data_IF_353485764513
#
_entry.id   IF_353485764513
#
_cell.length_a   1.000
_cell.length_b   1.000
_cell.length_c   1.000
_cell.angle_alpha   90.00
_cell.angle_beta   90.00
_cell.angle_gamma   90.00
#
_symmetry.space_group_name_H-M   'P 1'
#
loop_
_entity.id
_entity.type
_entity.pdbx_description
1 polymer ?
#
# COMPACT_ATOMS: atom_id res chain seq x y z
N UNK A 1 -3.15 11.08 17.80
CA UNK A 1 -3.11 10.88 16.75
C UNK A 1 -2.56 9.72 16.78
N UNK A 2 -2.91 8.52 15.90
CA UNK A 2 -1.99 7.69 15.91
C UNK A 2 -1.00 7.83 14.31
N UNK A 3 -0.21 7.36 14.06
CA UNK A 3 0.56 7.54 12.98
C UNK A 3 0.40 6.49 12.53
N UNK A 4 -0.20 6.94 11.29
CA UNK A 4 -0.38 6.09 10.11
C UNK A 4 1.03 5.62 8.98
N UNK A 5 1.27 5.04 9.07
CA UNK A 5 2.69 4.56 8.72
C UNK A 5 2.59 3.32 7.55
N UNK A 6 3.28 3.71 6.52
CA UNK A 6 3.09 2.86 5.35
C UNK A 6 4.15 1.67 4.90
N UNK A 7 3.40 0.67 5.06
CA UNK A 7 5.25 -0.54 5.39
C UNK A 7 5.56 -0.66 4.15
N UNK A 8 6.51 -1.06 3.81
CA UNK A 8 7.35 -1.81 2.60
C UNK A 8 7.83 -2.61 3.36
N UNK A 9 7.89 -3.58 2.74
CA UNK A 9 8.60 -5.24 3.09
C UNK A 9 9.65 -5.91 1.84
N UNK A 10 10.83 -5.63 1.80
CA UNK A 10 11.75 -6.79 1.25
C UNK A 10 12.32 -8.23 2.25
N UNK A 11 11.50 -9.15 1.31
CA UNK A 11 11.90 -10.48 2.04
C UNK A 11 12.74 -11.11 1.26
N UNK A 12 13.94 -10.82 1.51
CA UNK A 12 15.23 -12.05 0.97
C UNK A 12 15.24 -12.99 1.99
N UNK A 13 14.80 -14.30 1.04
CA UNK A 13 14.54 -15.74 1.85
C UNK A 13 16.42 -16.11 0.97
N UNK A 14 17.34 -16.63 2.47
CA UNK A 14 18.19 -17.81 1.58
C UNK A 14 17.35 -19.37 1.77
N UNK A 15 18.12 -20.17 2.81
CA UNK A 15 18.00 -21.14 2.35
C UNK A 15 16.57 -21.77 3.52
N UNK A 16 15.99 -21.29 4.69
CA UNK A 16 14.87 -21.06 5.83
C UNK A 16 13.57 -20.53 4.81
N UNK A 17 14.03 -20.00 3.43
CA UNK A 17 12.28 -19.06 2.59
C UNK A 17 12.36 -18.43 3.65
N UNK A 18 10.85 -17.59 2.71
CA UNK A 18 10.34 -16.28 3.80
C UNK A 18 8.70 -16.55 3.50
N UNK A 19 8.05 -15.98 4.39
CA UNK A 19 6.46 -15.85 4.17
C UNK A 19 6.20 -14.91 3.29
N UNK A 20 5.89 -15.07 1.96
CA UNK A 20 6.01 -13.82 1.05
C UNK A 20 4.39 -13.60 1.73
N UNK A 21 3.75 -14.28 2.18
CA UNK A 21 1.97 -14.05 2.33
C UNK A 21 1.86 -13.49 3.29
N UNK A 22 2.33 -13.36 4.79
CA UNK A 22 2.62 -12.91 4.97
C UNK A 22 2.95 -11.07 5.47
N UNK A 23 3.93 -10.89 4.72
CA UNK A 23 4.68 -9.83 4.58
C UNK A 23 3.72 -9.32 3.58
N UNK A 24 3.10 -9.60 2.43
CA UNK A 24 2.16 -8.82 1.40
C UNK A 24 1.08 -8.29 2.43
N UNK A 25 0.07 -9.24 3.41
CA UNK A 25 -0.56 -9.10 3.74
C UNK A 25 -0.85 -7.80 5.08
N UNK A 26 0.75 -7.65 5.34
CA UNK A 26 0.98 -6.25 6.27
C UNK A 26 1.38 -5.43 5.78
N UNK A 27 2.36 -5.74 4.20
CA UNK A 27 2.20 -3.72 4.04
C UNK A 27 0.94 -3.82 2.91
N UNK A 28 0.57 -4.43 2.58
CA UNK A 28 -0.78 -4.02 1.07
C UNK A 28 -2.13 -3.44 2.29
N UNK A 29 -2.24 -3.81 3.54
CA UNK A 29 -2.99 -3.46 4.73
C UNK A 29 -2.76 -1.72 4.89
N UNK A 30 -1.59 -1.12 4.42
CA UNK A 30 -0.96 -0.25 5.20
C UNK A 30 -0.73 0.67 3.51
N UNK A 31 -1.04 0.27 2.78
CA UNK A 31 -1.26 0.61 1.32
C UNK A 31 -0.17 0.31 0.39
N UNK A 32 1.05 -0.13 1.53
CA UNK A 32 2.42 -0.30 0.77
C UNK A 32 2.43 -1.69 -0.06
N UNK A 33 3.49 -2.18 -0.56
CA UNK A 33 4.03 -3.07 -0.91
C UNK A 33 5.10 -4.07 -0.28
N UNK A 34 5.18 -5.33 -1.06
CA UNK A 34 5.79 -6.64 -0.77
C UNK A 34 7.30 -6.99 -1.66
N UNK A 35 8.02 -6.82 -1.53
CA UNK A 35 8.96 -7.58 -2.62
C UNK A 35 9.71 -8.49 -2.24
N UNK A 36 10.24 -10.03 -3.42
CA UNK A 36 10.60 -10.43 -2.93
C UNK A 36 12.14 -11.01 -4.15
N UNK A 37 13.42 -9.98 -4.01
CA UNK A 37 14.34 -10.39 -5.08
C UNK A 37 14.72 -11.49 -5.02
N UNK A 38 15.49 -12.09 -5.78
CA UNK A 38 16.18 -13.40 -6.14
C UNK A 38 17.55 -13.45 -6.15
N UNK A 39 17.90 -11.81 -6.77
CA UNK A 39 19.96 -11.85 -7.26
C UNK A 39 19.41 -10.40 -6.71
N UNK A 40 20.72 -9.77 -6.43
CA UNK A 40 21.16 -8.74 -5.83
C UNK A 40 20.56 -7.81 -6.80
N UNK A 41 20.85 -7.78 -8.17
CA UNK A 41 20.17 -6.78 -8.89
C UNK A 41 18.80 -6.45 -8.65
N UNK A 42 17.82 -7.32 -8.58
CA UNK A 42 16.16 -7.49 -8.05
C UNK A 42 16.14 -6.37 -6.34
N UNK A 43 17.28 -6.86 -6.03
CA UNK A 43 17.09 -5.54 -4.67
C UNK A 43 17.57 -4.38 -5.18
N UNK A 44 18.40 -3.49 -5.56
CA UNK A 44 18.28 -2.58 -6.45
C UNK A 44 17.45 -1.69 -6.92
N UNK A 45 16.69 -2.60 -8.00
CA UNK A 45 15.24 -2.68 -8.25
C UNK A 45 14.37 -2.29 -7.24
N UNK A 46 13.92 -3.17 -6.71
CA UNK A 46 13.31 -3.01 -5.41
C UNK A 46 13.32 -1.75 -4.99
N UNK A 47 14.25 -1.28 -4.59
CA UNK A 47 14.52 -0.25 -3.72
C UNK A 47 14.33 0.89 -4.42
N UNK A 48 14.71 1.05 -6.11
CA UNK A 48 15.06 2.30 -6.55
C UNK A 48 12.93 2.73 -6.97
N UNK A 49 12.34 1.11 -6.88
CA UNK A 49 10.59 1.29 -6.81
C UNK A 49 10.13 2.12 -5.88
N UNK A 50 10.85 1.83 -4.53
CA UNK A 50 9.96 2.22 -3.47
C UNK A 50 10.59 3.82 -2.99
N UNK A 51 11.73 3.87 -4.05
CA UNK A 51 12.45 5.65 -3.90
C UNK A 51 10.99 6.67 -4.61
N UNK A 52 11.06 5.87 -5.76
CA UNK A 52 10.18 6.35 -6.81
C UNK A 52 8.54 6.97 -6.52
N UNK A 53 8.09 5.60 -5.68
CA UNK A 53 6.82 5.50 -4.83
C UNK A 53 6.80 6.65 -3.47
N UNK A 54 7.63 6.51 -2.49
CA UNK A 54 7.81 7.50 -1.54
C UNK A 54 8.05 8.63 -2.12
N UNK A 55 8.78 9.08 -3.72
CA UNK A 55 8.47 10.80 -4.26
C UNK A 55 7.34 11.21 -4.31
N UNK A 56 6.19 10.11 -5.00
CA UNK A 56 5.37 10.41 -5.73
C UNK A 56 3.66 10.22 -4.99
N UNK A 57 4.41 10.17 -3.58
CA UNK A 57 2.77 9.97 -2.69
C UNK A 57 1.79 11.29 -3.24
N UNK A 58 0.96 11.25 -3.30
CA UNK A 58 -0.29 12.25 -3.31
C UNK A 58 -0.66 12.25 -1.87
N UNK A 59 -1.15 12.31 -1.03
CA UNK A 59 -2.02 12.41 0.78
C UNK A 59 -3.23 12.80 -0.10
N UNK A 60 -3.97 11.90 0.58
CA UNK A 60 -5.70 12.19 0.00
C UNK A 60 -6.35 11.72 1.29
N UNK A 61 -6.78 13.39 2.41
CA UNK A 61 -7.33 12.92 2.81
C UNK A 61 -8.75 13.07 3.16
N UNK A 62 -9.52 12.08 3.54
CA UNK A 62 -10.98 12.08 3.49
C UNK A 62 -11.99 11.74 4.86
N UNK A 63 -12.43 12.15 4.95
CA UNK A 63 -13.48 12.44 6.53
C UNK A 63 -14.94 12.00 5.90
N UNK A 64 -15.35 10.74 6.68
CA UNK A 64 -16.48 10.24 6.47
C UNK A 64 -17.88 10.96 6.97
N UNK A 65 -18.47 10.99 6.00
CA UNK A 65 -20.00 12.27 6.70
C UNK A 65 -20.61 11.28 7.82
N UNK A 66 -20.50 9.98 7.78
CA UNK A 66 -21.00 9.27 9.29
C UNK A 66 -20.11 9.83 10.45
N UNK A 67 -20.77 10.31 11.31
CA UNK A 67 -20.13 10.66 12.91
C UNK A 67 -20.36 9.34 13.68
N UNK A 68 -21.10 8.34 13.05
CA UNK A 68 -21.19 7.41 14.59
C UNK A 68 -19.88 6.83 14.47
N UNK A 69 -19.28 6.15 15.97
CA UNK A 69 -18.13 5.54 16.23
C UNK A 69 -18.73 4.39 16.90
N UNK A 70 -18.98 3.67 15.94
CA UNK A 70 -19.63 2.00 16.36
C UNK A 70 -18.61 1.26 15.83
N UNK A 71 -17.42 1.37 15.84
CA UNK A 71 -16.75 0.04 15.64
C UNK A 71 -16.77 -0.60 14.39
N UNK A 72 -17.31 -0.10 13.49
CA UNK A 72 -17.86 -0.97 12.09
C UNK A 72 -16.80 -0.33 11.59
N UNK A 73 -16.10 -1.31 10.56
CA UNK A 73 -15.48 -1.25 9.41
C UNK A 73 -15.68 -0.33 8.26
N UNK A 74 -15.35 0.25 7.91
CA UNK A 74 -15.33 1.16 6.37
C UNK A 74 -15.05 1.32 5.01
N UNK A 75 -15.26 0.60 4.33
CA UNK A 75 -14.71 0.11 3.05
C UNK A 75 -13.99 1.61 2.84
N UNK A 76 -12.77 2.06 2.21
CA UNK A 76 -12.19 2.92 1.18
C UNK A 76 -12.33 2.33 0.14
N UNK A 77 -12.52 3.29 -1.35
CA UNK A 77 -12.27 2.68 -2.81
C UNK A 77 -11.88 4.16 -3.25
N UNK A 78 -10.70 3.92 -4.06
CA UNK A 78 -10.45 5.48 -4.71
C UNK A 78 -10.19 5.02 -6.13
N UNK A 79 -11.46 5.79 -7.07
CA UNK A 79 -11.15 5.44 -8.08
C UNK A 79 -10.81 6.64 -8.92
N UNK A 80 -10.20 6.59 -10.15
CA UNK A 80 -9.94 7.95 -11.59
C UNK A 80 -11.11 8.70 -12.08
N UNK A 81 -11.80 9.75 -12.45
CA UNK A 81 -12.90 9.85 -12.66
C UNK A 81 -12.43 10.57 -14.21
N UNK A 82 -11.19 10.68 -14.69
CA UNK A 82 -10.80 11.30 -15.71
C UNK A 82 -10.57 10.34 -16.71
N UNK A 83 -11.97 10.39 -17.85
CA UNK A 83 -12.19 9.44 -18.87
C UNK A 83 -10.50 9.30 -19.54
N UNK A 84 -9.47 10.08 -19.51
CA UNK A 84 -8.62 9.99 -20.76
C UNK A 84 -7.15 9.23 -19.61
N UNK A 85 -7.34 9.98 -18.55
CA UNK A 85 -6.48 9.00 -17.61
C UNK A 85 -6.95 7.33 -17.17
N UNK A 86 -7.87 7.33 -17.41
CA UNK A 86 -8.35 5.65 -17.12
C UNK A 86 -8.09 4.87 -17.99
N UNK A 87 -7.77 5.50 -19.79
CA UNK A 87 -6.84 5.14 -20.43
C UNK A 87 -5.60 4.28 -20.56
N UNK A 88 -5.32 5.19 -20.01
CA UNK A 88 -3.24 5.00 -19.20
C UNK A 88 -4.12 4.21 -18.06
N UNK A 89 -3.45 3.11 -18.39
CA UNK A 89 -3.31 2.18 -17.10
C UNK A 89 -2.60 2.20 -15.62
N UNK A 90 -3.47 3.22 -14.85
CA UNK A 90 -2.60 3.99 -13.87
C UNK A 90 -3.21 2.59 -12.71
N UNK A 91 -2.10 2.68 -11.99
CA UNK A 91 -2.02 1.74 -10.48
C UNK A 91 -2.65 2.12 -9.13
N UNK A 92 -3.77 2.47 -9.12
CA UNK A 92 -3.79 2.75 -7.91
C UNK A 92 -3.52 2.43 -6.50
N UNK A 93 -3.14 2.93 -5.64
CA UNK A 93 -3.22 1.98 -4.54
C UNK A 93 -3.86 2.81 -3.13
N UNK A 94 -4.44 1.98 -2.69
CA UNK A 94 -5.19 2.80 -1.29
C UNK A 94 -4.97 2.09 0.07
N UNK A 95 -5.19 2.38 1.30
CA UNK A 95 -6.06 1.56 2.15
C UNK A 95 -7.46 1.29 1.94
N UNK A 96 -7.56 0.14 2.29
CA UNK A 96 -8.56 -0.93 1.75
C UNK A 96 -9.99 -0.22 2.59
N UNK A 97 -9.28 0.35 4.12
CA UNK A 97 -10.57 1.00 4.54
C UNK A 97 -9.77 1.14 6.11
N UNK A 98 -10.86 1.48 7.48
CA UNK A 98 -10.83 1.59 8.72
C UNK A 98 -11.78 1.26 9.53
N UNK A 99 -11.60 1.10 10.55
CA UNK A 99 -12.20 1.27 12.00
C UNK A 99 -13.11 2.35 12.59
N UNK A 100 -14.28 2.37 12.76
CA UNK A 100 -14.64 3.90 13.09
C UNK A 100 -14.50 3.85 14.51
N UNK A 101 -13.49 4.44 15.38
CA UNK A 101 -12.84 4.40 16.79
C UNK A 101 -13.65 5.88 17.16
#
# INVERSE_FOLDING_TARGET
MAAEAVIYAIGIGSRYGVDKDALRYLAERTGGRAFFPKKGADLNAAFEEIEQELRTQYLIAYSSTNKRRDGAYRKITVEVTNPELQKQKLTIRHRPGYFAR
#
